data_IF_833229321021
#
_entry.id   IF_833229321021
#
_cell.length_a   1.000
_cell.length_b   1.000
_cell.length_c   1.000
_cell.angle_alpha   90.00
_cell.angle_beta   90.00
_cell.angle_gamma   90.00
#
_symmetry.space_group_name_H-M   'P 1'
#
loop_
_entity.id
_entity.type
_entity.pdbx_description
1 polymer ?
#
# COMPACT_ATOMS: atom_id res chain seq x y z
N UNK A 1 -5.39 17.86 74.47
CA UNK A 1 -6.51 18.18 73.90
C UNK A 1 -7.01 17.89 72.37
N UNK A 2 -6.93 16.46 72.26
CA UNK A 2 -8.99 16.43 71.82
C UNK A 2 -8.80 16.60 70.34
N UNK A 3 -8.77 15.84 69.60
CA UNK A 3 -9.72 14.94 68.67
C UNK A 3 -10.49 16.04 67.22
N UNK A 4 -11.18 15.54 66.57
CA UNK A 4 -11.78 14.08 65.63
C UNK A 4 -11.76 14.54 64.43
N UNK A 5 -11.56 13.43 63.65
CA UNK A 5 -12.91 12.93 62.46
C UNK A 5 -13.70 14.06 62.09
N UNK A 6 -14.28 14.17 60.82
CA UNK A 6 -15.52 13.09 60.36
C UNK A 6 -15.69 13.82 58.69
N UNK A 7 -15.66 13.29 57.53
CA UNK A 7 -16.26 12.61 56.50
C UNK A 7 -17.41 13.66 55.71
N UNK A 8 -17.33 13.33 54.36
CA UNK A 8 -18.87 13.81 54.15
C UNK A 8 -18.51 13.16 52.37
N UNK A 9 -18.88 11.99 52.08
CA UNK A 9 -18.92 11.82 51.00
C UNK A 9 -20.03 12.70 50.04
N UNK A 10 -19.00 12.96 48.33
CA UNK A 10 -20.42 13.56 47.45
C UNK A 10 -20.61 12.43 45.77
N UNK A 11 -21.28 11.95 46.05
CA UNK A 11 -22.40 10.96 44.85
C UNK A 11 -21.50 11.40 43.51
N UNK A 12 -21.60 10.58 43.18
CA UNK A 12 -21.07 9.97 41.56
C UNK A 12 -22.22 9.98 41.08
N UNK A 13 -23.30 11.03 40.06
CA UNK A 13 -24.15 11.17 39.42
C UNK A 13 -23.73 10.02 38.02
N UNK A 14 -24.21 9.25 37.46
CA UNK A 14 -24.02 8.38 35.85
C UNK A 14 -25.08 9.09 35.01
N UNK A 15 -24.79 10.15 34.04
CA UNK A 15 -26.07 10.85 33.51
C UNK A 15 -25.95 10.05 31.90
N UNK A 16 -27.38 8.97 31.68
CA UNK A 16 -27.79 8.92 30.66
C UNK A 16 -27.38 7.67 29.87
N UNK A 17 -28.06 6.59 30.00
CA UNK A 17 -28.46 5.34 28.80
C UNK A 17 -28.86 5.99 27.63
N UNK A 18 -28.22 6.13 26.18
CA UNK A 18 -29.40 6.06 25.65
C UNK A 18 -29.41 4.84 24.50
N UNK A 19 -30.81 4.14 24.56
CA UNK A 19 -31.13 2.90 23.61
C UNK A 19 -31.59 3.71 22.44
N UNK A 20 -31.47 2.45 21.73
CA UNK A 20 -31.10 2.54 19.96
C UNK A 20 -32.09 2.99 19.49
N UNK A 21 -32.75 3.82 18.45
CA UNK A 21 -34.39 3.99 18.19
C UNK A 21 -35.16 2.48 16.95
N UNK A 22 -35.96 2.13 17.37
CA UNK A 22 -37.06 1.63 16.50
C UNK A 22 -37.11 1.98 15.26
N UNK A 23 -36.39 1.08 13.62
CA UNK A 23 -36.99 1.32 12.86
C UNK A 23 -37.87 1.30 12.33
N UNK A 24 -39.03 2.57 11.61
CA UNK A 24 -40.09 2.25 11.18
C UNK A 24 -39.90 2.21 9.34
N UNK A 25 -40.59 1.24 9.39
CA UNK A 25 -41.11 0.95 8.32
C UNK A 25 -42.20 1.70 6.92
N UNK A 26 -41.86 2.37 5.71
CA UNK A 26 -42.56 2.61 5.02
C UNK A 26 -41.88 3.36 3.62
N UNK A 27 -42.43 2.97 2.66
CA UNK A 27 -42.38 2.62 0.78
C UNK A 27 -41.19 4.23 0.28
N UNK A 28 -40.97 3.14 -0.63
CA UNK A 28 -40.94 3.54 -2.11
C UNK A 28 -40.52 5.05 -2.49
N UNK A 29 -39.25 5.25 -2.93
CA UNK A 29 -39.11 5.81 -4.38
C UNK A 29 -38.10 5.74 -4.26
N UNK A 30 -36.81 5.04 -5.15
CA UNK A 30 -35.45 4.98 -5.69
C UNK A 30 -35.90 5.31 -7.25
N UNK A 31 -35.94 6.06 -7.76
CA UNK A 31 -35.42 6.76 -9.17
C UNK A 31 -33.93 6.11 -9.23
N UNK A 32 -33.36 4.78 -9.10
CA UNK A 32 -31.87 4.63 -9.47
C UNK A 32 -31.30 4.63 -10.59
N UNK A 33 -30.84 6.05 -11.04
CA UNK A 33 -29.92 6.02 -11.78
C UNK A 33 -28.70 5.62 -11.08
N UNK A 34 -28.67 4.32 -10.68
CA UNK A 34 -27.41 3.84 -10.40
C UNK A 34 -26.52 3.48 -11.71
N UNK A 35 -26.07 4.00 -12.22
CA UNK A 35 -25.18 3.28 -13.35
C UNK A 35 -23.77 2.89 -12.53
N UNK A 36 -24.26 1.96 -11.60
CA UNK A 36 -23.58 0.82 -11.17
C UNK A 36 -22.69 0.44 -12.31
N UNK A 37 -21.74 1.06 -12.71
CA UNK A 37 -20.85 0.29 -14.00
C UNK A 37 -20.88 -1.33 -13.53
N UNK A 38 -21.24 -2.43 -14.39
CA UNK A 38 -21.41 -4.04 -13.67
C UNK A 38 -19.73 -4.27 -13.88
N UNK A 39 -19.00 -4.18 -12.67
CA UNK A 39 -18.16 -4.67 -12.68
C UNK A 39 -18.57 -6.26 -12.29
N UNK A 40 -18.64 -6.56 -13.48
CA UNK A 40 -18.72 -7.86 -13.91
C UNK A 40 -17.37 -8.89 -13.52
N UNK A 41 -16.97 -9.92 -12.81
CA UNK A 41 -15.93 -10.85 -12.30
C UNK A 41 -14.84 -10.26 -13.76
N UNK A 42 -14.21 -9.48 -13.18
CA UNK A 42 -12.16 -9.11 -14.21
C UNK A 42 -11.67 -10.73 -13.60
N UNK A 43 -11.10 -11.68 -14.79
CA UNK A 43 -9.96 -12.51 -14.74
C UNK A 43 -9.39 -11.81 -13.77
N UNK A 44 -8.13 -12.52 -12.99
CA UNK A 44 -7.43 -11.67 -12.09
C UNK A 44 -5.82 -11.59 -13.46
N UNK A 45 -4.91 -11.47 -13.17
CA UNK A 45 -3.78 -11.58 -14.25
C UNK A 45 -4.02 -10.88 -15.33
N UNK A 46 -2.56 -11.35 -16.06
CA UNK A 46 -2.38 -10.56 -17.74
C UNK A 46 -4.41 -10.73 -18.79
N UNK A 47 -4.61 -11.99 -18.35
CA UNK A 47 -5.91 -12.29 -19.22
C UNK A 47 -6.83 -11.33 -18.30
N UNK A 48 -6.79 -11.18 -17.63
CA UNK A 48 -7.52 -9.74 -16.47
C UNK A 48 -7.48 -8.69 -17.62
N UNK A 49 -6.29 -8.01 -17.60
CA UNK A 49 -5.77 -7.16 -18.59
C UNK A 49 -6.32 -7.30 -19.75
N UNK A 50 -6.06 -8.05 -20.82
CA UNK A 50 -6.88 -7.96 -22.41
C UNK A 50 -8.17 -7.99 -21.96
N UNK A 51 -8.57 -8.96 -20.83
CA UNK A 51 -9.80 -8.31 -20.88
C UNK A 51 -10.80 -7.35 -20.76
N UNK A 52 -10.07 -6.02 -19.53
CA UNK A 52 -10.43 -5.02 -19.24
C UNK A 52 -10.12 -3.73 -21.01
N UNK A 53 -8.88 -3.91 -21.29
CA UNK A 53 -8.47 -3.79 -22.76
C UNK A 53 -9.28 -3.99 -23.61
N UNK A 54 -10.26 -5.21 -24.01
CA UNK A 54 -11.66 -5.29 -24.70
C UNK A 54 -12.32 -4.79 -24.52
N UNK A 55 -12.83 -4.42 -22.92
CA UNK A 55 -14.21 -3.67 -22.36
C UNK A 55 -14.12 -1.90 -22.73
N UNK A 56 -12.82 -1.84 -22.47
CA UNK A 56 -12.77 -0.55 -22.93
C UNK A 56 -12.57 0.28 -24.35
N UNK A 57 -12.58 -0.67 -25.36
CA UNK A 57 -12.87 -0.47 -26.75
C UNK A 57 -14.10 -0.58 -26.73
N UNK A 58 -14.99 -1.49 -26.20
CA UNK A 58 -16.14 -1.41 -26.61
C UNK A 58 -17.26 -0.80 -26.06
N UNK A 59 -16.84 -0.12 -24.88
CA UNK A 59 -17.49 1.47 -24.19
C UNK A 59 -17.65 2.10 -24.83
N UNK A 60 -18.54 2.96 -24.40
CA UNK A 60 -19.13 4.51 -25.05
C UNK A 60 -18.53 5.31 -25.67
N UNK A 61 -17.21 5.32 -25.02
CA UNK A 61 -16.62 6.58 -24.89
C UNK A 61 -15.02 5.70 -24.26
N UNK A 62 -14.34 5.11 -25.76
CA UNK A 62 -13.13 4.61 -25.31
C UNK A 62 -12.02 5.04 -25.25
N UNK A 63 -11.11 4.88 -24.11
CA UNK A 63 -10.08 6.00 -23.90
C UNK A 63 -8.68 4.70 -24.90
N UNK A 64 -7.65 5.81 -25.11
CA UNK A 64 -6.85 5.40 -26.16
C UNK A 64 -6.05 4.16 -25.13
N UNK A 65 -5.62 3.21 -26.02
CA UNK A 65 -5.06 1.81 -25.06
C UNK A 65 -3.89 2.30 -24.23
N UNK A 66 -2.87 3.25 -24.52
CA UNK A 66 -1.90 3.75 -23.44
C UNK A 66 -2.19 4.76 -22.23
N UNK A 67 -3.88 5.35 -22.76
CA UNK A 67 -3.62 6.03 -21.45
C UNK A 67 -4.90 5.28 -21.01
N UNK A 68 -5.46 4.40 -21.21
CA UNK A 68 -6.33 3.45 -20.30
C UNK A 68 -5.74 2.26 -19.29
N UNK A 69 -4.47 1.79 -20.03
CA UNK A 69 -3.41 1.23 -18.96
C UNK A 69 -3.01 1.97 -18.12
N UNK A 70 -2.28 3.44 -18.60
CA UNK A 70 -1.67 4.26 -17.78
C UNK A 70 -2.92 4.63 -16.82
N UNK A 71 -4.36 4.67 -16.95
CA UNK A 71 -5.16 5.02 -15.86
C UNK A 71 -5.56 3.43 -14.95
N UNK A 72 -5.34 2.31 -15.62
CA UNK A 72 -5.62 1.06 -14.61
C UNK A 72 -4.16 0.68 -13.74
N UNK A 73 -3.24 1.16 -14.78
CA UNK A 73 -1.66 0.69 -13.44
C UNK A 73 -1.05 2.36 -13.13
N UNK A 74 -2.31 3.67 -12.98
CA UNK A 74 -2.30 4.97 -13.01
C UNK A 74 -1.54 5.22 -11.60
N UNK A 75 -2.27 4.72 -10.37
CA UNK A 75 -1.86 4.63 -9.19
C UNK A 75 -0.21 4.21 -8.78
N UNK A 76 -0.02 3.46 -9.36
CA UNK A 76 1.10 2.63 -9.68
C UNK A 76 1.90 3.03 -10.64
N UNK A 77 2.02 3.52 -11.55
CA UNK A 77 2.65 4.67 -12.74
C UNK A 77 3.49 6.01 -12.12
N UNK A 78 2.45 6.23 -11.81
CA UNK A 78 2.42 7.70 -10.78
C UNK A 78 4.19 7.63 -9.58
N UNK A 79 4.15 6.81 -8.79
CA UNK A 79 5.17 6.63 -8.34
C UNK A 79 6.25 6.97 -8.75
N UNK A 80 6.77 6.02 -9.52
CA UNK A 80 7.85 6.58 -10.36
C UNK A 80 8.30 7.71 -11.15
N UNK A 81 7.54 8.83 -10.99
CA UNK A 81 7.13 10.16 -11.37
C UNK A 81 7.21 11.08 -10.27
N UNK A 82 7.13 10.72 -8.89
CA UNK A 82 6.75 11.01 -7.32
C UNK A 82 8.25 11.64 -7.44
N UNK A 83 8.52 12.82 -5.85
CA UNK A 83 9.64 13.48 -5.71
C UNK A 83 10.43 12.04 -4.77
N UNK A 84 10.09 10.97 -4.00
CA UNK A 84 10.60 10.29 -3.18
C UNK A 84 11.53 9.37 -4.46
N UNK A 85 10.45 9.07 -5.40
CA UNK A 85 11.63 8.23 -6.33
C UNK A 85 12.51 8.81 -7.17
N UNK A 86 12.26 9.89 -7.93
CA UNK A 86 13.26 10.98 -8.25
C UNK A 86 14.78 11.10 -7.69
N UNK A 87 14.59 11.29 -6.54
CA UNK A 87 15.60 11.67 -5.61
C UNK A 87 15.94 10.86 -5.03
N UNK A 88 15.64 9.40 -5.12
CA UNK A 88 15.87 8.20 -4.69
C UNK A 88 17.00 7.64 -5.93
N UNK A 89 16.73 7.69 -7.08
CA UNK A 89 17.58 7.56 -8.31
C UNK A 89 18.48 8.76 -8.42
N UNK A 90 18.27 9.56 -8.04
CA UNK A 90 19.48 11.18 -8.60
C UNK A 90 20.27 10.73 -7.26
N UNK A 91 19.54 10.13 -5.77
CA UNK A 91 20.86 10.10 -4.83
C UNK A 91 21.73 9.21 -5.07
N UNK A 92 21.62 7.76 -5.70
CA UNK A 92 22.41 6.64 -6.16
C UNK A 92 23.29 7.39 -7.53
N UNK A 93 23.15 8.07 -8.20
CA UNK A 93 23.98 8.61 -8.99
C UNK A 93 24.97 10.01 -8.53
N UNK A 94 24.79 10.68 -7.79
CA UNK A 94 24.86 11.55 -6.93
C UNK A 94 26.04 11.16 -6.53
N UNK A 95 26.05 9.71 -5.47
CA UNK A 95 26.93 9.17 -4.43
C UNK A 95 27.96 8.30 -4.83
N UNK A 96 28.28 8.13 -6.82
CA UNK A 96 28.60 7.40 -7.06
C UNK A 96 28.38 6.00 -6.59
N UNK A 97 27.13 5.36 -6.18
CA UNK A 97 26.79 4.20 -6.10
C UNK A 97 26.86 3.25 -7.48
N UNK A 98 27.09 2.25 -6.85
CA UNK A 98 26.61 1.35 -8.45
C UNK A 98 25.43 1.13 -9.16
N UNK A 99 25.23 1.35 -10.45
CA UNK A 99 24.11 1.20 -11.58
C UNK A 99 22.80 0.61 -10.81
N UNK A 100 21.86 1.29 -10.72
CA UNK A 100 20.97 0.58 -10.08
C UNK A 100 20.36 -0.83 -11.40
N UNK A 101 20.30 -1.68 -10.88
CA UNK A 101 19.66 -2.76 -11.23
C UNK A 101 18.23 -3.07 -11.30
N UNK A 102 17.70 -3.13 -12.00
CA UNK A 102 16.70 -3.42 -12.49
C UNK A 102 15.81 -4.87 -11.77
N UNK A 103 14.66 -4.67 -11.41
CA UNK A 103 14.06 -5.90 -10.43
C UNK A 103 13.75 -7.01 -11.77
N UNK A 104 13.70 -6.77 -12.61
CA UNK A 104 13.69 -7.85 -13.85
C UNK A 104 14.71 -8.88 -13.83
N UNK A 105 16.02 -7.72 -13.98
CA UNK A 105 17.26 -8.31 -14.28
C UNK A 105 17.90 -8.95 -12.71
N UNK A 106 17.20 -8.99 -12.01
CA UNK A 106 17.83 -9.92 -11.06
C UNK A 106 17.87 -11.31 -11.16
N UNK A 107 19.50 -11.72 -11.39
CA UNK A 107 19.83 -13.34 -11.09
C UNK A 107 19.30 -14.05 -9.75
N UNK A 108 19.19 -14.76 -10.23
CA UNK A 108 18.53 -16.47 -8.59
C UNK A 108 19.65 -16.75 -8.76
N UNK A 109 21.29 -16.07 -8.57
CA UNK A 109 22.54 -17.11 -8.39
C UNK A 109 22.88 -17.21 -7.23
N UNK A 110 22.09 -16.27 -6.35
CA UNK A 110 22.59 -15.91 -4.92
C UNK A 110 23.72 -15.07 -4.79
N UNK A 111 24.13 -14.29 -6.55
CA UNK A 111 24.97 -13.44 -6.04
C UNK A 111 24.49 -12.03 -5.67
N UNK A 112 25.15 -11.05 -4.98
CA UNK A 112 24.30 -10.31 -4.34
C UNK A 112 24.62 -8.95 -5.38
N UNK A 113 23.12 -8.21 -5.98
CA UNK A 113 23.18 -7.29 -6.45
C UNK A 113 23.64 -5.86 -5.75
N UNK A 114 24.51 -5.24 -6.62
CA UNK A 114 25.30 -3.94 -5.94
C UNK A 114 24.35 -3.06 -5.59
N UNK A 115 23.11 -2.60 -6.22
CA UNK A 115 22.24 -1.49 -5.26
C UNK A 115 20.50 -1.45 -6.20
N UNK A 116 20.03 -1.53 -5.92
CA UNK A 116 18.18 -1.72 -6.05
C UNK A 116 17.49 -0.26 -5.61
N UNK A 117 16.88 -0.07 -6.40
CA UNK A 117 15.55 1.18 -5.65
C UNK A 117 14.34 0.75 -6.36
N UNK A 118 13.40 0.56 -4.92
CA UNK A 118 12.17 -0.03 -5.10
C UNK A 118 11.19 0.73 -4.17
N UNK A 119 10.08 0.60 -4.41
CA UNK A 119 8.94 1.24 -3.93
C UNK A 119 7.97 0.05 -3.27
N UNK A 120 7.73 0.21 -1.33
CA UNK A 120 6.77 -0.37 -0.83
C UNK A 120 5.85 -0.36 -1.18
N UNK A 121 5.01 -1.27 -2.12
CA UNK A 121 4.10 -1.60 -2.56
C UNK A 121 3.01 -2.29 -1.43
N UNK A 122 3.28 -3.12 -0.68
CA UNK A 122 2.58 -3.68 0.78
C UNK A 122 3.47 -4.10 1.67
N UNK A 123 2.76 -4.08 2.80
CA UNK A 123 3.84 -4.37 3.66
C UNK A 123 2.52 -5.28 4.87
N UNK A 124 2.78 -6.11 4.98
CA UNK A 124 1.80 -7.48 5.97
C UNK A 124 2.98 -7.41 7.12
N UNK A 125 2.70 -7.68 8.89
CA UNK A 125 3.09 -8.29 9.85
C UNK A 125 2.95 -10.13 9.42
N UNK A 126 4.07 -10.66 9.45
CA UNK A 126 3.88 -12.13 9.93
C UNK A 126 3.82 -12.76 10.86
N UNK A 127 3.15 -13.70 11.43
CA UNK A 127 2.94 -14.40 12.79
C UNK A 127 4.63 -14.29 13.27
N UNK A 128 5.73 -14.60 12.72
CA UNK A 128 7.25 -14.82 12.93
C UNK A 128 7.62 -13.38 12.89
N UNK A 129 7.22 -12.70 13.56
CA UNK A 129 8.20 -10.90 14.11
C UNK A 129 8.28 -10.45 13.07
N UNK A 130 8.81 -10.98 11.76
CA UNK A 130 9.10 -10.18 10.50
C UNK A 130 7.54 -9.83 9.57
N UNK A 131 8.18 -9.23 8.55
CA UNK A 131 7.15 -8.25 7.79
C UNK A 131 7.54 -9.05 6.68
N UNK A 132 6.03 -9.57 5.86
CA UNK A 132 6.60 -9.42 4.58
C UNK A 132 5.53 -8.49 3.64
N UNK A 133 6.66 -7.95 2.33
CA UNK A 133 7.10 -7.13 2.13
C UNK A 133 6.77 -7.40 0.22
N UNK A 134 5.87 -6.61 -0.55
CA UNK A 134 6.86 -6.28 -1.96
C UNK A 134 6.78 -4.94 -2.72
N UNK A 135 7.99 -5.10 -3.12
CA UNK A 135 8.86 -4.46 -3.78
C UNK A 135 8.23 -4.38 -5.18
N UNK A 136 8.51 -2.73 -6.02
CA UNK A 136 8.23 -2.78 -6.82
C UNK A 136 9.02 -1.69 -7.37
N UNK A 137 9.41 -1.61 -9.04
CA UNK A 137 10.07 -1.04 -10.18
C UNK A 137 9.41 -0.77 -10.99
N UNK A 138 9.57 -0.55 -12.02
CA UNK A 138 9.23 -0.06 -12.77
C UNK A 138 9.41 -1.19 -13.66
N UNK A 139 10.07 -2.01 -13.84
CA UNK A 139 10.02 -3.56 -14.82
C UNK A 139 9.20 -4.38 -13.98
N UNK A 140 8.85 -5.07 -12.53
CA UNK A 140 8.32 -6.04 -11.84
C UNK A 140 8.11 -5.84 -10.59
N UNK A 141 7.53 -6.86 -9.92
CA UNK A 141 6.74 -6.79 -8.75
C UNK A 141 7.32 -8.01 -7.97
N UNK A 142 8.31 -8.08 -6.84
CA UNK A 142 8.92 -8.84 -6.17
C UNK A 142 8.34 -8.95 -4.77
N UNK A 143 8.31 -10.16 -4.16
CA UNK A 143 7.83 -10.34 -2.74
C UNK A 143 9.25 -10.49 -2.07
N UNK A 144 9.69 -10.16 -0.77
CA UNK A 144 10.49 -10.11 0.15
C UNK A 144 9.96 -9.97 1.57
N UNK A 145 11.10 -10.22 2.09
CA UNK A 145 10.92 -10.10 3.88
C UNK A 145 11.99 -9.16 4.42
N UNK A 146 10.99 -8.49 5.25
CA UNK A 146 11.81 -7.17 6.20
C UNK A 146 11.83 -7.49 7.60
N UNK A 147 13.03 -8.03 7.86
CA UNK A 147 13.62 -8.02 9.53
C UNK A 147 12.94 -7.22 10.70
N UNK A 148 12.27 -7.82 11.16
CA UNK A 148 11.51 -7.10 12.44
C UNK A 148 12.72 -5.54 13.10
N UNK A 149 13.97 -6.23 13.31
CA UNK A 149 14.91 -5.42 14.04
C UNK A 149 15.12 -3.99 12.88
N UNK A 150 15.06 -4.43 11.48
CA UNK A 150 15.08 -3.23 10.78
C UNK A 150 13.64 -2.28 10.86
N UNK A 151 12.83 -2.52 11.01
CA UNK A 151 11.40 -1.63 11.53
C UNK A 151 11.37 -1.40 12.47
N UNK A 152 12.42 -1.42 13.60
CA UNK A 152 12.93 -0.85 14.75
C UNK A 152 13.66 -0.26 15.12
N UNK A 153 14.43 -0.17 13.84
CA UNK A 153 15.37 0.90 13.53
C UNK A 153 15.52 2.17 14.34
N UNK A 154 15.81 2.54 15.36
CA UNK A 154 15.47 3.99 16.22
C UNK A 154 15.82 5.63 14.94
N UNK A 155 16.78 4.86 13.97
CA UNK A 155 17.19 6.21 13.08
C UNK A 155 16.11 6.02 11.50
N UNK A 156 15.48 4.92 11.20
CA UNK A 156 14.92 4.84 9.61
C UNK A 156 13.52 3.43 10.05
N UNK A 157 13.61 3.37 11.11
CA UNK A 157 12.34 2.23 11.10
C UNK A 157 11.17 2.95 10.82
N UNK A 158 10.63 3.87 11.03
CA UNK A 158 9.67 4.42 11.45
C UNK A 158 9.44 4.94 9.93
N UNK A 159 10.71 5.19 8.68
CA UNK A 159 10.17 5.75 7.67
C UNK A 159 10.27 4.77 6.94
N UNK A 160 10.15 3.19 7.21
CA UNK A 160 9.62 1.91 6.69
C UNK A 160 8.75 1.70 6.52
N UNK A 161 7.62 2.22 5.53
CA UNK A 161 6.09 2.23 5.84
C UNK A 161 5.66 1.72 3.88
N UNK A 162 4.24 1.54 3.85
CA UNK A 162 3.76 1.59 2.68
C UNK A 162 3.82 2.47 1.77
N UNK A 163 3.95 2.82 0.77
CA UNK A 163 4.47 4.04 0.40
C UNK A 163 5.84 4.84 0.20
N UNK A 164 6.95 4.07 0.85
CA UNK A 164 8.13 4.81 0.74
C UNK A 164 8.82 4.08 -0.56
N UNK A 165 10.31 4.83 -0.82
CA UNK A 165 10.86 4.24 -1.72
C UNK A 165 12.58 4.18 -0.81
N UNK A 166 12.58 2.47 -1.34
CA UNK A 166 13.95 2.13 -0.28
C UNK A 166 15.27 2.45 -1.54
N UNK A 167 16.07 2.66 -1.11
CA UNK A 167 17.84 2.15 -1.35
C UNK A 167 18.04 0.94 -1.16
N UNK A 168 18.30 -0.29 -2.13
CA UNK A 168 18.11 -1.46 -0.72
C UNK A 168 20.24 -1.50 -1.53
N UNK A 169 21.00 -2.14 -0.75
CA UNK A 169 23.12 -2.25 -1.36
C UNK A 169 22.87 -4.04 -0.59
N UNK A 170 23.72 -4.09 -2.04
CA UNK A 170 24.19 -5.86 -1.62
C UNK A 170 22.65 -6.74 -1.07
N UNK A 171 22.01 -6.96 -2.16
CA UNK A 171 20.61 -7.47 -2.06
C UNK A 171 20.63 -8.76 -2.58
N UNK A 172 20.64 -10.21 -1.81
CA UNK A 172 20.44 -11.34 -2.24
C UNK A 172 18.56 -11.70 -2.68
N UNK A 173 18.54 -12.51 -4.13
CA UNK A 173 17.67 -12.89 -3.93
C UNK A 173 17.76 -14.45 -3.96
N UNK A 174 16.72 -14.89 -2.94
CA UNK A 174 17.06 -16.13 -2.93
C UNK A 174 15.92 -17.23 -3.31
N UNK A 175 15.43 -17.93 -4.06
CA UNK A 175 14.25 -18.84 -4.69
C UNK A 175 13.77 -20.16 -4.37
#
# INVERSE_FOLDING_TARGET
MAAKQAEEAREHEPLFSLSPPTQKLGDDNDEETSSARDIGRLIPGPAGLVQATMRNRESENPLPTQQFLFDLNGPTMLVFNSNPWRYAVHYVKSRDLPEVTTLININHNLERVPTVVAFVESMTPTRKVNYTINLKDPTATIGASLHYKVKQHQQYGEDIFVGCVLILKQVIFVV
#
